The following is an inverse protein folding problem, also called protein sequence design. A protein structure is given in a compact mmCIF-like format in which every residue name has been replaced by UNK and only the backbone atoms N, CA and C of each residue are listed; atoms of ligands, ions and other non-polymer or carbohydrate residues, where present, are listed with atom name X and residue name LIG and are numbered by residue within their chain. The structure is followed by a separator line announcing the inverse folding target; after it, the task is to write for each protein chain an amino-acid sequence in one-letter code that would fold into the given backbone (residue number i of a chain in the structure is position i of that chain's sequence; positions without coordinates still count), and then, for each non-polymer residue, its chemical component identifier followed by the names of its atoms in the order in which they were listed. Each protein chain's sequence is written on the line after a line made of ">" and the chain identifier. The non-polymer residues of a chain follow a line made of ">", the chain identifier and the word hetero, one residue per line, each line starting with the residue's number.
data_IF_107169648978
#
_entry.id   IF_107169648978
#
_cell.length_a   1.000
_cell.length_b   1.000
_cell.length_c   1.000
_cell.angle_alpha   90.00
_cell.angle_beta   90.00
_cell.angle_gamma   90.00
#
_symmetry.space_group_name_H-M   'P 1'
#
loop_
_entity.id
_entity.type
_entity.pdbx_description
1 polymer ?
#
# COMPACT_ATOMS: atom_id res chain seq x y z
N UNK A 1 -14.99 -1.17 12.85
CA UNK A 1 -14.11 -2.48 13.58
C UNK A 1 -14.85 -3.28 11.72
N UNK A 2 -13.28 -3.39 11.35
CA UNK A 2 -13.85 -4.28 9.77
C UNK A 2 -13.65 -5.87 10.51
N UNK A 3 -14.40 -6.75 10.19
CA UNK A 3 -14.18 -8.06 10.29
C UNK A 3 -12.60 -8.48 9.98
N UNK A 4 -12.23 -9.56 10.67
CA UNK A 4 -10.57 -9.83 10.54
C UNK A 4 -10.60 -10.50 9.47
N UNK A 5 -11.81 -11.39 9.17
CA UNK A 5 -11.90 -12.42 8.05
C UNK A 5 -12.24 -11.14 6.53
N UNK A 6 -12.82 -10.16 6.87
CA UNK A 6 -12.56 -9.08 5.72
C UNK A 6 -11.57 -8.54 5.23
N UNK A 7 -11.17 -8.26 6.95
CA UNK A 7 -9.37 -7.49 6.48
C UNK A 7 -8.51 -8.41 5.68
N UNK A 8 -8.57 -9.81 6.18
CA UNK A 8 -7.35 -11.04 5.47
C UNK A 8 -7.95 -11.14 3.66
N UNK A 9 -9.14 -11.11 3.51
CA UNK A 9 -9.72 -10.75 2.21
C UNK A 9 -9.33 -9.53 1.24
N UNK A 10 -9.33 -8.26 1.84
CA UNK A 10 -8.57 -7.49 1.39
C UNK A 10 -7.19 -7.42 0.90
N UNK A 11 -6.84 -7.80 2.32
CA UNK A 11 -4.65 -8.19 2.41
C UNK A 11 -4.49 -9.23 1.23
N UNK A 12 -5.29 -10.11 1.35
CA UNK A 12 -5.25 -11.32 -0.17
C UNK A 12 -5.02 -10.30 -1.45
N UNK A 13 -6.33 -9.54 -1.15
CA UNK A 13 -6.76 -8.99 -2.99
C UNK A 13 -5.51 -8.04 -3.28
N UNK A 14 -4.79 -7.15 -2.18
CA UNK A 14 -3.82 -6.20 -2.36
C UNK A 14 -2.48 -6.82 -2.75
N UNK A 15 -2.65 -8.23 -2.35
CA UNK A 15 -1.08 -9.11 -2.45
C UNK A 15 -1.12 -9.42 -3.86
N UNK A 16 -2.43 -9.83 -4.83
CA UNK A 16 -2.42 -10.62 -5.80
C UNK A 16 -2.21 -9.33 -6.53
N UNK A 17 -2.88 -8.19 -6.71
CA UNK A 17 -2.72 -6.95 -7.31
C UNK A 17 -1.40 -6.78 -7.25
N UNK A 18 -0.74 -6.22 -6.09
CA UNK A 18 0.93 -6.36 -6.11
C UNK A 18 1.17 -7.14 -6.38
N UNK A 19 1.46 -8.57 -6.71
CA UNK A 19 1.97 -9.35 -7.80
C UNK A 19 2.01 -8.97 -8.94
N UNK A 20 0.82 -8.91 -9.84
CA UNK A 20 0.82 -8.56 -11.02
C UNK A 20 1.21 -7.17 -11.37
N UNK A 21 1.61 -5.71 -10.77
CA UNK A 21 1.92 -4.72 -10.64
C UNK A 21 3.49 -5.29 -10.43
N UNK A 22 4.04 -5.74 -9.49
CA UNK A 22 5.41 -6.20 -9.80
C UNK A 22 6.22 -7.06 -10.79
N UNK A 23 5.78 -7.83 -11.32
CA UNK A 23 5.53 -9.07 -12.75
C UNK A 23 5.68 -7.83 -13.71
N UNK A 24 4.33 -7.13 -13.63
CA UNK A 24 4.53 -5.98 -14.53
C UNK A 24 5.64 -4.79 -14.97
N UNK A 25 6.08 -4.44 -13.76
CA UNK A 25 7.15 -3.20 -13.61
C UNK A 25 8.62 -4.44 -14.22
N UNK A 26 8.60 -5.58 -13.77
CA UNK A 26 9.88 -6.07 -13.79
C UNK A 26 10.17 -6.38 -15.55
N UNK A 27 8.74 -6.75 -15.99
CA UNK A 27 8.44 -6.87 -17.64
C UNK A 27 8.98 -5.98 -18.02
N UNK A 28 8.61 -4.68 -18.10
CA UNK A 28 8.27 -3.24 -18.62
C UNK A 28 9.74 -2.46 -18.39
N UNK A 29 10.34 -2.94 -17.44
CA UNK A 29 11.66 -1.65 -17.25
C UNK A 29 12.87 -2.51 -16.97
N UNK A 30 13.01 -3.80 -17.20
CA UNK A 30 14.53 -4.54 -17.32
C UNK A 30 15.44 -4.06 -18.41
N UNK A 31 16.52 -3.69 -18.22
CA UNK A 31 17.49 -3.88 -19.16
C UNK A 31 17.59 -5.36 -19.95
N UNK A 32 18.13 -4.88 -21.28
CA UNK A 32 18.93 -6.34 -21.96
C UNK A 32 20.02 -6.65 -21.37
N UNK A 33 20.68 -7.86 -20.87
CA UNK A 33 21.77 -8.47 -20.84
C UNK A 33 22.31 -8.29 -22.20
N UNK A 34 23.66 -7.97 -22.53
CA UNK A 34 24.56 -8.50 -23.36
C UNK A 34 24.54 -9.57 -23.37
N UNK A 35 24.47 -10.46 -24.73
CA UNK A 35 24.65 -11.62 -24.95
C UNK A 35 26.71 -12.35 -24.80
N UNK A 36 26.61 -12.78 -23.73
CA UNK A 36 28.04 -13.14 -23.41
C UNK A 36 28.55 -14.28 -24.74
N UNK A 37 29.64 -14.36 -25.44
CA UNK A 37 29.78 -14.94 -26.36
C UNK A 37 30.28 -16.55 -25.63
N UNK A 38 30.24 -17.43 -26.65
CA UNK A 38 30.21 -18.59 -26.32
C UNK A 38 31.73 -18.83 -25.81
N UNK A 39 32.96 -19.85 -24.77
CA UNK A 39 34.67 -19.56 -24.62
C UNK A 39 35.21 -20.38 -25.99
N UNK A 40 34.73 -20.86 -26.82
CA UNK A 40 35.62 -21.53 -27.65
C UNK A 40 35.10 -21.56 -29.34
N UNK A 41 34.66 -20.35 -29.79
CA UNK A 41 34.15 -20.04 -30.83
C UNK A 41 35.57 -19.09 -31.40
N UNK A 42 36.66 -18.48 -31.69
CA UNK A 42 37.11 -17.72 -32.26
C UNK A 42 36.87 -16.86 -32.75
N UNK A 43 35.53 -16.75 -33.64
CA UNK A 43 34.86 -15.87 -35.04
C UNK A 43 33.39 -15.04 -34.44
N UNK A 44 33.26 -15.37 -32.92
CA UNK A 44 32.02 -15.00 -32.36
C UNK A 44 31.95 -13.54 -32.49
N UNK A 45 31.17 -13.17 -33.24
CA UNK A 45 30.40 -11.94 -33.33
C UNK A 45 30.57 -10.71 -31.99
N UNK A 46 31.42 -10.00 -32.52
CA UNK A 46 31.54 -9.01 -30.94
C UNK A 46 30.30 -8.45 -29.75
N UNK A 47 30.68 -8.47 -28.60
CA UNK A 47 29.27 -8.51 -27.52
C UNK A 47 28.92 -7.06 -28.43
N UNK A 48 27.53 -7.33 -28.37
CA UNK A 48 26.69 -6.15 -29.13
C UNK A 48 26.71 -5.08 -27.92
N UNK A 49 27.29 -3.86 -28.11
CA UNK A 49 26.88 -3.11 -27.13
C UNK A 49 25.92 -2.68 -26.87
N UNK A 50 25.05 -2.90 -25.46
CA UNK A 50 24.22 -2.78 -25.17
C UNK A 50 23.26 -1.55 -26.02
N UNK A 51 22.13 -2.53 -26.82
CA UNK A 51 21.32 -2.11 -27.67
C UNK A 51 20.77 -1.26 -27.75
N UNK A 52 20.82 -0.20 -27.84
CA UNK A 52 20.14 1.25 -27.62
C UNK A 52 18.65 0.93 -28.24
N UNK A 53 17.31 -0.02 -27.39
CA UNK A 53 16.29 -0.04 -28.17
C UNK A 53 15.71 1.37 -28.12
N UNK A 54 14.66 0.59 -29.28
CA UNK A 54 13.40 1.42 -29.77
C UNK A 54 13.66 3.06 -29.96
N UNK A 55 14.25 3.44 -31.03
CA UNK A 55 14.24 4.11 -31.59
C UNK A 55 12.86 3.67 -32.56
N UNK A 56 11.51 4.42 -31.85
CA UNK A 56 10.55 4.08 -33.13
C UNK A 56 10.59 5.48 -34.02
N UNK A 57 11.71 5.60 -34.59
CA UNK A 57 11.15 6.48 -36.00
C UNK A 57 10.62 5.47 -36.91
N UNK A 58 9.59 6.21 -37.30
CA UNK A 58 9.24 5.25 -38.80
C UNK A 58 10.45 5.19 -39.46
N UNK A 59 10.69 3.89 -40.82
CA UNK A 59 11.23 3.87 -41.97
C UNK A 59 11.63 4.75 -42.80
N UNK A 60 12.45 6.27 -42.40
CA UNK A 60 12.82 7.03 -43.55
C UNK A 60 13.25 5.67 -44.83
N UNK A 61 13.44 6.14 -45.87
CA UNK A 61 13.49 4.97 -46.91
C UNK A 61 14.80 5.03 -47.20
N UNK A 62 15.46 3.97 -47.45
CA UNK A 62 16.97 4.07 -47.67
C UNK A 62 17.73 4.86 -49.13
N UNK A 63 17.55 5.93 -48.87
CA UNK A 63 17.80 6.68 -50.26
C UNK A 63 18.76 7.99 -49.76
N UNK A 64 18.99 8.16 -48.49
CA UNK A 64 20.26 9.25 -48.66
C UNK A 64 21.06 8.74 -47.29
N UNK A 65 21.49 7.57 -47.10
CA UNK A 65 22.42 7.06 -45.98
C UNK A 65 24.09 7.34 -46.84
N UNK A 66 23.96 7.23 -48.18
CA UNK A 66 24.78 7.15 -49.28
C UNK A 66 25.86 8.12 -49.98
N UNK A 67 25.75 9.31 -48.72
CA UNK A 67 26.99 10.41 -49.05
C UNK A 67 27.15 10.83 -47.63
N UNK A 68 28.20 10.41 -46.65
CA UNK A 68 28.84 11.07 -46.17
C UNK A 68 29.98 9.85 -45.90
N UNK A 69 31.18 9.10 -46.70
CA UNK A 69 32.46 8.37 -46.29
C UNK A 69 33.27 9.19 -47.16
N UNK A 70 33.99 9.94 -46.44
CA UNK A 70 35.52 10.75 -47.03
C UNK A 70 36.08 11.45 -46.40
N UNK A 71 37.47 11.26 -45.66
CA UNK A 71 38.56 11.48 -44.68
C UNK A 71 38.81 13.05 -45.25
N UNK A 72 39.27 13.96 -44.71
CA UNK A 72 40.18 14.80 -44.75
C UNK A 72 40.12 15.88 -43.48
N UNK A 73 41.88 16.31 -42.82
CA UNK A 73 42.05 16.49 -42.24
C UNK A 73 42.49 17.98 -42.62
N UNK A 74 42.69 19.03 -41.28
CA UNK A 74 43.82 20.50 -41.31
C UNK A 74 43.05 21.17 -40.38
N UNK A 75 44.25 21.75 -39.15
CA UNK A 75 44.53 22.51 -38.41
C UNK A 75 43.68 24.03 -37.85
N UNK A 76 43.61 24.76 -37.43
CA UNK A 76 43.69 26.36 -37.18
C UNK A 76 43.16 26.67 -35.78
N UNK A 77 43.99 27.08 -34.79
CA UNK A 77 43.96 27.84 -33.39
C UNK A 77 42.96 29.40 -33.51
N UNK A 78 42.19 29.81 -32.59
CA UNK A 78 42.47 30.92 -31.45
C UNK A 78 41.19 30.97 -30.44
N UNK A 79 41.56 31.84 -29.65
CA UNK A 79 40.65 31.41 -28.40
C UNK A 79 40.57 33.42 -27.91
N UNK A 80 39.96 33.94 -27.08
CA UNK A 80 38.39 34.25 -26.74
C UNK A 80 37.89 35.37 -26.34
N UNK A 81 36.87 36.07 -25.13
CA UNK A 81 36.83 35.68 -24.10
C UNK A 81 36.05 36.46 -23.37
N UNK A 82 35.88 35.82 -21.67
CA UNK A 82 35.43 36.60 -20.70
C UNK A 82 34.02 35.67 -19.64
N UNK A 83 34.47 35.62 -18.66
CA UNK A 83 33.38 35.23 -17.70
C UNK A 83 32.78 36.18 -16.87
N UNK A 84 32.51 35.48 -15.33
CA UNK A 84 32.36 34.54 -14.34
C UNK A 84 30.51 34.31 -14.00
N UNK A 85 30.71 33.67 -12.57
CA UNK A 85 30.44 32.56 -11.84
C UNK A 85 29.62 31.86 -11.18
N UNK A 86 28.85 30.52 -11.01
CA UNK A 86 28.72 29.86 -9.87
C UNK A 86 28.58 28.02 -10.15
N UNK A 87 28.96 27.75 -9.06
CA UNK A 87 28.39 26.30 -8.71
C UNK A 87 27.64 25.41 -9.27
N UNK A 88 27.71 24.09 -9.38
CA UNK A 88 26.75 22.92 -9.71
C UNK A 88 26.53 22.32 -8.19
N UNK A 89 24.97 23.01 -7.39
CA UNK A 89 24.26 22.54 -6.91
C UNK A 89 23.72 21.04 -7.42
N UNK A 90 23.19 19.82 -6.90
CA UNK A 90 22.69 19.13 -7.40
C UNK A 90 21.75 18.99 -8.10
N UNK A 91 21.44 18.57 -9.60
CA UNK A 91 19.90 18.78 -10.28
C UNK A 91 19.41 17.36 -9.93
N UNK A 92 18.08 17.36 -10.10
CA UNK A 92 17.30 16.27 -9.94
C UNK A 92 17.32 15.51 -11.40
N UNK A 93 16.82 14.27 -11.44
CA UNK A 93 16.90 13.66 -13.13
C UNK A 93 16.18 14.56 -13.63
N UNK A 94 16.21 14.60 -14.61
CA UNK A 94 15.66 14.56 -15.84
C UNK A 94 14.36 13.26 -16.38
N UNK A 95 13.20 13.25 -15.95
CA UNK A 95 12.21 12.39 -16.76
C UNK A 95 11.55 13.16 -17.91
N UNK A 96 12.61 12.62 -18.67
CA UNK A 96 12.04 12.67 -20.32
C UNK A 96 11.45 12.07 -20.45
N UNK A 97 10.17 12.71 -20.47
CA UNK A 97 8.47 12.67 -21.05
C UNK A 97 8.40 12.48 -22.65
N UNK A 98 8.27 11.14 -22.99
CA UNK A 98 7.62 11.00 -24.33
C UNK A 98 6.13 10.45 -23.72
N UNK A 99 4.85 11.46 -23.40
CA UNK A 99 3.42 10.82 -23.51
C UNK A 99 3.24 10.56 -24.57
N UNK A 100 3.51 9.79 -25.39
CA UNK A 100 2.76 8.47 -26.39
C UNK A 100 2.25 7.20 -25.35
N UNK A 101 0.80 7.23 -25.50
CA UNK A 101 0.47 6.38 -24.37
C UNK A 101 0.38 4.71 -25.04
N UNK A 102 0.81 4.28 -26.73
CA UNK A 102 1.26 3.57 -26.92
C UNK A 102 2.65 3.11 -27.19
N UNK A 103 3.09 4.03 -26.94
CA UNK A 103 4.93 3.36 -26.74
C UNK A 103 5.28 2.74 -25.25
N UNK A 104 5.81 1.68 -25.03
CA UNK A 104 6.38 1.30 -23.92
C UNK A 104 7.56 1.91 -23.47
N UNK A 105 7.50 2.14 -22.00
CA UNK A 105 8.13 3.19 -20.93
C UNK A 105 9.61 2.53 -21.47
N UNK A 106 10.87 3.88 -21.31
CA UNK A 106 11.96 3.27 -21.65
C UNK A 106 12.30 2.27 -20.01
N UNK A 107 13.80 1.31 -20.07
CA UNK A 107 14.58 0.63 -19.54
C UNK A 107 14.87 1.85 -18.22
N UNK A 108 14.72 1.50 -16.80
CA UNK A 108 14.90 2.02 -15.84
C UNK A 108 16.71 1.83 -16.22
N UNK A 109 17.55 2.50 -15.33
CA UNK A 109 18.93 2.73 -14.80
C UNK A 109 19.39 1.14 -13.96
N UNK A 110 20.20 0.05 -14.42
CA UNK A 110 20.52 -0.84 -13.63
C UNK A 110 20.29 -1.06 -11.89
N UNK A 111 21.26 0.57 -11.41
CA UNK A 111 21.02 0.77 -10.36
C UNK A 111 19.22 1.04 -9.66
N UNK A 112 18.84 1.84 -9.81
CA UNK A 112 17.48 1.98 -10.05
C UNK A 112 16.64 0.97 -9.98
N UNK A 113 16.63 0.33 -10.99
CA UNK A 113 15.58 -1.33 -11.19
C UNK A 113 16.05 -2.22 -10.02
N UNK A 114 17.17 -2.40 -9.73
CA UNK A 114 17.92 -3.09 -8.58
C UNK A 114 17.44 -2.54 -6.98
N UNK A 115 16.97 -1.67 -6.91
CA UNK A 115 16.73 -0.84 -5.61
C UNK A 115 15.14 -1.20 -5.63
N UNK A 116 14.40 -0.88 -6.73
CA UNK A 116 13.33 -0.62 -7.10
C UNK A 116 12.71 -2.54 -6.60
N UNK A 117 13.11 -3.63 -7.60
CA UNK A 117 13.27 -4.30 -7.10
C UNK A 117 13.19 -5.28 -5.51
N UNK A 118 14.33 -4.49 -4.82
CA UNK A 118 14.52 -4.51 -3.67
C UNK A 118 13.62 -4.47 -2.71
N UNK A 119 12.48 -3.26 -2.80
CA UNK A 119 11.73 -2.10 -2.37
C UNK A 119 10.39 -3.46 -3.00
N UNK A 120 10.20 -3.30 -3.90
CA UNK A 120 8.52 -4.13 -4.01
C UNK A 120 8.66 -5.68 -3.23
N UNK A 121 10.50 -6.57 -3.66
CA UNK A 121 10.25 -7.66 -2.41
C UNK A 121 10.26 -7.55 -1.06
N UNK A 122 10.48 -6.13 -1.12
CA UNK A 122 10.22 -5.93 1.15
C UNK A 122 8.74 -5.80 1.21
N UNK A 123 8.05 -4.96 0.39
CA UNK A 123 6.52 -5.02 0.30
C UNK A 123 5.63 -5.91 0.47
N UNK A 124 5.66 -6.70 -0.66
CA UNK A 124 5.82 -8.45 -0.62
C UNK A 124 5.94 -8.97 0.54
N UNK A 125 7.06 -9.41 1.31
CA UNK A 125 7.45 -9.87 2.50
C UNK A 125 6.60 -9.38 3.52
N UNK A 126 6.42 -8.08 3.94
CA UNK A 126 5.64 -7.58 4.86
C UNK A 126 4.14 -7.65 4.62
N UNK A 127 3.73 -7.84 3.88
CA UNK A 127 2.16 -7.66 3.14
C UNK A 127 2.16 -9.31 4.04
N UNK A 128 3.10 -10.37 3.14
CA UNK A 128 3.20 -11.91 3.67
C UNK A 128 2.78 -11.70 5.22
N UNK A 129 3.91 -11.26 5.75
CA UNK A 129 3.92 -11.10 7.44
C UNK A 129 2.73 -10.42 7.88
N UNK A 130 2.28 -9.84 7.53
CA UNK A 130 0.65 -9.24 7.90
C UNK A 130 -0.28 -10.16 7.69
N UNK A 131 -0.40 -10.86 6.86
CA UNK A 131 -1.64 -11.66 6.41
C UNK A 131 -0.99 -12.80 7.63
N UNK A 132 0.24 -13.53 7.53
CA UNK A 132 0.30 -14.32 8.63
C UNK A 132 -0.06 -14.22 9.98
N UNK A 133 0.07 -13.18 10.49
CA UNK A 133 -0.47 -12.30 11.64
C UNK A 133 -1.57 -12.07 11.80
N UNK A 134 -2.32 -11.97 10.57
CA UNK A 134 -4.05 -11.89 10.68
C UNK A 134 -4.30 -13.03 11.01
N UNK A 135 -3.68 -14.02 10.26
CA UNK A 135 -4.23 -15.45 10.63
C UNK A 135 -4.42 -15.97 11.76
N UNK A 136 -3.16 -15.41 12.45
CA UNK A 136 -2.75 -15.84 13.85
C UNK A 136 -3.67 -15.40 15.07
N UNK A 137 -4.28 -14.48 14.46
CA UNK A 137 -5.13 -13.44 15.42
C UNK A 137 -6.66 -14.07 14.85
N UNK A 138 -7.06 -14.99 13.91
CA UNK A 138 -8.51 -15.30 13.79
C UNK A 138 -9.26 -15.67 15.12
N UNK A 139 -10.41 -15.41 15.66
CA UNK A 139 -11.05 -15.38 16.71
C UNK A 139 -11.43 -17.00 16.43
N UNK A 140 -11.77 -17.67 17.50
CA UNK A 140 -11.77 -18.69 17.09
C UNK A 140 -11.00 -20.40 16.54
N UNK A 141 -9.89 -19.54 15.90
CA UNK A 141 -8.97 -20.61 15.43
C UNK A 141 -8.49 -21.41 16.47
N UNK A 142 -8.25 -22.99 15.86
CA UNK A 142 -8.12 -24.27 16.77
C UNK A 142 -8.72 -24.09 17.79
N UNK A 143 -10.15 -23.55 17.64
CA UNK A 143 -11.15 -24.05 18.59
C UNK A 143 -12.03 -24.79 17.89
N UNK A 144 -12.48 -26.56 18.44
CA UNK A 144 -13.56 -26.85 17.70
C UNK A 144 -15.02 -26.39 17.61
N UNK A 145 -15.91 -26.70 16.80
CA UNK A 145 -17.17 -26.40 16.55
C UNK A 145 -18.02 -26.87 18.03
N UNK A 146 -17.52 -27.68 17.92
CA UNK A 146 -18.50 -28.98 19.58
C UNK A 146 -18.08 -27.74 21.02
N UNK A 147 -16.38 -27.30 21.16
CA UNK A 147 -15.90 -26.57 21.88
C UNK A 147 -17.04 -24.67 21.90
N UNK A 148 -16.67 -24.46 20.83
CA UNK A 148 -17.26 -23.07 20.37
C UNK A 148 -18.88 -23.08 20.92
N UNK A 149 -19.60 -23.99 20.69
CA UNK A 149 -21.31 -24.44 20.89
C UNK A 149 -21.42 -24.20 21.82
N UNK A 150 -20.49 -25.25 22.89
CA UNK A 150 -20.74 -25.68 24.36
C UNK A 150 -20.34 -24.24 25.01
N UNK A 151 -19.23 -23.14 24.32
CA UNK A 151 -18.78 -21.93 25.52
C UNK A 151 -20.54 -21.31 24.73
N UNK A 152 -20.88 -20.81 23.77
CA UNK A 152 -22.21 -20.22 23.06
C UNK A 152 -23.35 -20.18 24.14
N UNK A 153 -23.43 -22.08 24.93
CA UNK A 153 -24.88 -22.45 25.51
C UNK A 153 -24.62 -21.66 26.77
N UNK A 154 -23.32 -21.99 27.23
CA UNK A 154 -22.67 -21.48 28.79
C UNK A 154 -23.29 -19.74 28.83
N UNK A 155 -22.53 -19.35 27.68
CA UNK A 155 -22.54 -17.85 27.87
C UNK A 155 -23.92 -17.28 27.90
N UNK A 156 -24.52 -18.23 26.64
CA UNK A 156 -26.53 -17.82 26.77
C UNK A 156 -27.19 -18.05 28.35
N UNK A 157 -26.80 -19.17 28.89
CA UNK A 157 -26.81 -19.45 30.30
C UNK A 157 -26.33 -17.93 31.58
N UNK A 158 -24.74 -17.45 31.58
CA UNK A 158 -25.11 -16.63 32.15
C UNK A 158 -25.78 -15.40 31.45
N UNK A 159 -25.92 -15.15 30.26
CA UNK A 159 -26.69 -13.86 30.26
C UNK A 159 -27.89 -13.86 30.81
N UNK A 160 -28.53 -15.00 30.48
CA UNK A 160 -29.82 -15.25 31.07
C UNK A 160 -29.93 -14.77 32.58
N UNK A 161 -28.99 -15.49 33.32
CA UNK A 161 -29.10 -14.91 35.15
C UNK A 161 -28.47 -13.69 35.48
N UNK A 162 -27.83 -12.51 34.72
CA UNK A 162 -27.22 -11.60 34.93
C UNK A 162 -28.31 -10.43 34.49
N UNK A 163 -29.63 -11.14 32.98
CA UNK A 163 -30.75 -10.06 33.12
C UNK A 163 -31.26 -10.30 33.98
N UNK A 164 -31.68 -11.43 34.93
CA UNK A 164 -32.77 -11.89 35.79
C UNK A 164 -32.23 -10.99 36.63
N UNK A 165 -31.26 -10.69 37.36
CA UNK A 165 -30.50 -10.01 38.30
C UNK A 165 -30.42 -8.24 38.01
N UNK A 166 -30.01 -7.97 36.80
CA UNK A 166 -30.32 -7.23 36.39
C UNK A 166 -31.62 -6.30 36.39
N UNK A 167 -33.01 -7.55 36.17
CA UNK A 167 -34.55 -6.99 36.49
C UNK A 167 -34.64 -6.74 38.01
N UNK A 168 -34.12 -8.20 38.73
CA UNK A 168 -34.27 -7.69 39.98
C UNK A 168 -34.01 -6.36 40.42
N UNK A 169 -32.87 -5.76 40.44
CA UNK A 169 -32.47 -4.33 40.68
C UNK A 169 -33.01 -3.41 40.23
N UNK A 170 -33.44 -3.21 39.26
CA UNK A 170 -34.37 -2.56 38.17
C UNK A 170 -35.72 -2.60 39.00
N UNK A 171 -36.30 -3.69 39.85
CA UNK A 171 -37.69 -3.18 40.86
C UNK A 171 -37.23 -2.81 41.95
N UNK A 172 -36.17 -3.09 42.64
CA UNK A 172 -35.61 -2.41 43.56
C UNK A 172 -35.43 -1.05 43.14
N UNK A 173 -35.11 -0.59 42.82
CA UNK A 173 -34.98 0.87 42.30
C UNK A 173 -35.86 1.40 42.05
N UNK A 174 -37.02 0.97 41.39
CA UNK A 174 -38.55 1.37 41.26
C UNK A 174 -39.15 1.63 42.43
N UNK A 175 -38.67 0.40 43.17
CA UNK A 175 -39.44 1.22 44.93
C UNK A 175 -38.83 1.93 45.89
N UNK A 176 -37.39 1.79 45.83
CA UNK A 176 -36.59 2.95 46.48
C UNK A 176 -36.95 4.65 45.49
N UNK A 177 -37.12 4.04 44.67
CA UNK A 177 -37.75 5.84 43.98
C UNK A 177 -38.95 5.97 43.86
N UNK A 178 -39.58 5.51 44.62
CA UNK A 178 -41.40 5.80 44.89
C UNK A 178 -41.28 6.09 46.17
N UNK A 179 -40.64 5.73 46.88
CA UNK A 179 -40.11 6.21 48.66
C UNK A 179 -39.62 7.27 48.61
N UNK A 180 -38.74 7.12 47.79
CA UNK A 180 -38.17 8.71 48.06
C UNK A 180 -38.96 9.97 47.36
N UNK A 181 -39.89 9.46 46.43
CA UNK A 181 -41.11 10.26 45.75
C UNK A 181 -41.76 10.74 46.89
N UNK A 182 -42.51 10.08 47.81
CA UNK A 182 -43.41 9.73 48.80
C UNK A 182 -42.90 10.55 49.94
N UNK A 183 -41.51 10.62 50.26
CA UNK A 183 -41.04 11.68 51.39
C UNK A 183 -40.34 13.10 50.88
N UNK A 184 -40.17 13.53 49.47
CA UNK A 184 -40.31 14.13 49.10
C UNK A 184 -41.61 14.96 48.93
N UNK A 185 -42.59 14.28 48.63
CA UNK A 185 -43.81 14.72 48.39
C UNK A 185 -44.36 15.32 49.65
N UNK A 186 -44.33 14.44 50.81
CA UNK A 186 -44.72 15.00 52.00
C UNK A 186 -43.46 16.18 52.66
N UNK A 187 -42.64 16.12 52.46
CA UNK A 187 -41.49 17.32 53.13
C UNK A 187 -41.79 18.71 52.35
N UNK A 188 -42.32 18.57 51.02
CA UNK A 188 -42.90 19.82 50.01
C UNK A 188 -43.87 19.73 50.13
N UNK A 189 -44.84 19.08 50.95
CA UNK A 189 -46.23 19.52 51.60
C UNK A 189 -46.26 20.16 52.78
N UNK A 190 -44.95 19.70 53.52
CA UNK A 190 -45.14 20.40 54.94
C UNK A 190 -44.42 21.52 54.98
N UNK A 191 -43.40 22.25 53.82
CA UNK A 191 -42.92 23.14 53.72
C UNK A 191 -43.42 24.28 53.22
N UNK A 192 -45.16 23.85 52.15
CA UNK A 192 -46.08 24.36 51.74
C UNK A 192 -47.59 24.74 51.93
N UNK A 193 -47.47 24.00 53.02
CA UNK A 193 -49.07 23.23 53.72
C UNK A 193 -49.36 24.01 54.91
N UNK A 194 -48.52 25.25 55.34
CA UNK A 194 -48.72 26.07 56.60
C UNK A 194 -49.57 27.42 55.99
N UNK A 195 -49.38 27.73 54.93
CA UNK A 195 -49.31 29.23 54.18
C UNK A 195 -50.35 29.57 53.75
N UNK A 196 -51.95 28.82 53.30
CA UNK A 196 -52.61 29.06 52.77
C UNK A 196 -53.59 28.20 53.28
N UNK A 197 -54.77 29.22 54.58
CA UNK A 197 -56.21 29.27 54.62
C UNK A 197 -56.57 30.53 54.31
N UNK A 198 -57.51 30.76 53.43
CA UNK A 198 -58.02 31.82 52.92
C UNK A 198 -59.11 32.28 53.93
N UNK A 199 -59.41 33.54 54.27
CA UNK A 199 -60.31 33.92 55.28
C UNK A 199 -61.92 34.22 54.06
#
# INVERSE_FOLDING_TARGET
>A
MADILTQLQTCLDQLATQFYATLGYLITYHDNVPTTPPPNVPNAVPALAKITKNSSLPPVPAAIANKVGGSAAVTGNASPPHAPPQQPGAAPGKATGTDDPNIPPAPDSPSTFASRQRELARDLIIKEQQIEYLISVLPGIGASEAEQETRIRELETELRDVEKERAAKVRELKKLRTRLEDVLGAVAVGIHGDGYAPK
#
